data_IF_785034913599
#
_entry.id   IF_785034913599
#
_cell.length_a   1.000
_cell.length_b   1.000
_cell.length_c   1.000
_cell.angle_alpha   90.00
_cell.angle_beta   90.00
_cell.angle_gamma   90.00
#
_symmetry.space_group_name_H-M   'P 1'
#
loop_
_entity.id
_entity.type
_entity.pdbx_description
1 polymer ?
#
# COMPACT_ATOMS: atom_id res chain seq x y z
N UNK A 1 5.75 -32.16 -30.04
CA UNK A 1 6.51 -31.34 -29.40
C UNK A 1 6.04 -30.25 -28.96
N UNK A 2 6.05 -30.40 -27.59
CA UNK A 2 5.26 -29.62 -26.51
C UNK A 2 6.07 -28.04 -26.35
N UNK A 3 5.75 -26.93 -26.73
CA UNK A 3 5.96 -26.26 -26.35
C UNK A 3 5.60 -25.29 -25.39
N UNK A 4 6.11 -25.70 -24.17
CA UNK A 4 6.27 -25.25 -22.51
C UNK A 4 6.19 -23.93 -22.52
N UNK A 5 5.53 -22.94 -22.95
CA UNK A 5 5.40 -21.62 -22.57
C UNK A 5 5.35 -21.69 -20.91
N UNK A 6 6.81 -21.72 -20.38
CA UNK A 6 6.89 -21.16 -18.62
C UNK A 6 6.19 -19.74 -18.72
N UNK A 7 4.88 -19.80 -18.26
CA UNK A 7 4.68 -18.29 -17.31
C UNK A 7 5.16 -18.55 -16.47
N UNK A 8 6.63 -18.11 -15.90
CA UNK A 8 6.89 -17.33 -14.77
C UNK A 8 6.38 -15.95 -14.76
N UNK A 9 5.77 -16.32 -13.79
CA UNK A 9 4.31 -15.13 -13.57
C UNK A 9 5.08 -13.81 -12.73
N UNK A 10 4.69 -12.67 -13.60
CA UNK A 10 5.78 -11.72 -13.28
C UNK A 10 5.63 -10.80 -11.63
N UNK A 11 6.58 -11.40 -10.96
CA UNK A 11 5.98 -10.94 -9.59
C UNK A 11 6.83 -9.40 -9.13
N UNK A 12 7.19 -9.18 -10.14
CA UNK A 12 8.07 -7.76 -10.62
C UNK A 12 7.77 -6.52 -10.88
N UNK A 13 6.33 -6.67 -11.64
CA UNK A 13 5.59 -5.68 -11.97
C UNK A 13 4.81 -5.32 -11.10
N UNK A 14 4.22 -5.76 -10.00
CA UNK A 14 3.61 -5.52 -8.58
C UNK A 14 4.64 -4.75 -7.72
N UNK A 15 5.48 -4.89 -7.93
CA UNK A 15 6.44 -4.46 -6.99
C UNK A 15 6.87 -2.86 -7.29
N UNK A 16 6.60 -2.35 -8.57
CA UNK A 16 7.01 -0.77 -9.15
C UNK A 16 5.46 -0.51 -8.89
N UNK A 17 4.54 -1.16 -9.57
CA UNK A 17 3.28 -0.87 -9.02
C UNK A 17 2.62 0.02 -7.74
N UNK A 18 3.45 -0.41 -6.74
CA UNK A 18 2.57 -0.38 -5.24
C UNK A 18 2.94 1.16 -5.50
N UNK A 19 4.10 1.76 -6.25
CA UNK A 19 4.79 2.57 -5.66
C UNK A 19 3.71 4.04 -6.11
N UNK A 20 3.35 5.22 -5.35
CA UNK A 20 2.89 6.04 -5.87
C UNK A 20 1.58 7.00 -4.53
N UNK A 21 1.09 7.83 -4.87
CA UNK A 21 0.32 8.14 -4.06
C UNK A 21 -1.43 8.00 -4.27
N UNK A 22 -1.60 7.28 -2.85
CA UNK A 22 -3.11 6.42 -2.55
C UNK A 22 -4.04 6.96 -1.81
N UNK A 23 -5.45 6.90 -2.11
CA UNK A 23 -6.40 7.49 -0.91
C UNK A 23 -7.22 6.57 -1.05
N UNK A 24 -7.41 6.47 0.51
CA UNK A 24 -8.48 5.42 1.12
C UNK A 24 -9.67 6.21 1.85
N UNK A 25 -10.89 5.64 1.75
CA UNK A 25 -11.92 6.29 2.54
C UNK A 25 -12.70 4.96 3.64
N UNK A 26 -12.37 5.35 4.73
CA UNK A 26 -12.80 4.40 5.85
C UNK A 26 -13.66 5.17 6.78
N UNK A 27 -15.02 4.58 6.82
CA UNK A 27 -15.83 5.54 7.43
C UNK A 27 -15.96 6.88 6.91
N UNK A 28 -15.69 7.88 7.89
CA UNK A 28 -16.06 9.48 7.79
C UNK A 28 -14.31 9.75 7.72
N UNK A 29 -13.31 9.09 7.85
CA UNK A 29 -12.02 9.42 7.96
C UNK A 29 -11.24 9.44 5.55
N UNK A 30 -10.56 10.05 6.32
CA UNK A 30 -9.57 9.71 4.37
C UNK A 30 -8.43 9.96 4.62
N UNK A 31 -7.96 8.37 3.97
CA UNK A 31 -6.48 7.57 4.79
C UNK A 31 -5.36 8.61 3.28
N UNK A 32 -4.58 8.84 3.81
CA UNK A 32 -3.44 8.95 2.74
C UNK A 32 -2.22 7.76 2.67
N UNK A 33 -1.35 7.60 1.52
CA UNK A 33 -0.69 6.89 1.76
C UNK A 33 0.35 7.09 0.31
N UNK A 34 1.53 8.00 0.51
CA UNK A 34 2.55 7.93 -0.20
C UNK A 34 3.48 6.93 -0.23
N UNK A 35 3.86 6.24 -1.07
CA UNK A 35 4.87 5.40 -1.05
C UNK A 35 5.96 5.55 -2.55
N UNK A 36 7.04 6.30 -1.77
CA UNK A 36 7.91 6.72 -3.01
C UNK A 36 8.89 5.96 -3.25
N UNK A 37 9.57 6.20 -4.62
CA UNK A 37 10.52 5.00 -5.59
C UNK A 37 11.86 5.22 -4.82
N UNK A 38 12.17 5.63 -3.41
CA UNK A 38 13.67 5.85 -2.56
C UNK A 38 13.22 4.77 -1.29
N UNK A 39 12.08 3.84 -1.23
CA UNK A 39 11.55 3.27 -0.24
C UNK A 39 11.26 3.78 1.37
N UNK A 40 11.07 4.95 1.23
CA UNK A 40 10.18 5.99 2.06
C UNK A 40 8.74 6.20 1.97
N UNK A 41 7.63 6.31 3.15
CA UNK A 41 6.47 6.31 3.23
C UNK A 41 5.98 7.59 3.94
N UNK A 42 5.04 8.03 3.82
CA UNK A 42 3.81 8.75 4.28
C UNK A 42 2.86 8.52 4.45
N UNK A 43 2.00 8.69 5.63
CA UNK A 43 0.89 8.23 5.99
C UNK A 43 0.07 8.88 6.93
N UNK A 44 -1.31 9.01 6.38
CA UNK A 44 -1.94 10.34 7.75
C UNK A 44 -3.52 9.80 7.41
N UNK A 45 -4.17 9.96 8.74
CA UNK A 45 -5.54 9.74 8.49
C UNK A 45 -5.78 11.23 9.07
N UNK A 46 -6.73 11.57 8.34
CA UNK A 46 -7.37 12.97 8.23
C UNK A 46 -9.01 12.74 8.22
N UNK A 47 -9.60 13.61 9.30
CA UNK A 47 -10.85 13.59 9.23
C UNK A 47 -12.13 14.25 8.06
N UNK A 48 -10.92 14.73 7.14
CA UNK A 48 -11.84 15.51 6.12
C UNK A 48 -10.03 15.36 5.12
N UNK A 49 -10.76 15.52 3.32
CA UNK A 49 -10.19 15.56 2.49
C UNK A 49 -9.47 16.92 2.46
N UNK A 50 -9.70 18.21 2.94
CA UNK A 50 -9.40 19.44 3.08
C UNK A 50 -8.01 19.57 4.06
N UNK A 51 -8.13 18.99 5.21
CA UNK A 51 -6.95 18.93 6.29
C UNK A 51 -5.88 18.36 5.90
N UNK A 52 -5.12 19.93 6.20
CA UNK A 52 -3.34 19.58 5.77
C UNK A 52 -3.00 18.83 6.24
N UNK A 53 -2.07 17.60 6.29
CA UNK A 53 -1.63 16.56 6.37
C UNK A 53 -0.87 16.36 7.99
N UNK A 54 -1.54 16.75 9.02
CA UNK A 54 -1.53 17.30 9.88
C UNK A 54 -1.14 15.72 10.98
N UNK A 55 -1.41 14.75 10.73
CA UNK A 55 -1.15 13.70 11.28
C UNK A 55 -0.14 13.03 10.30
N UNK A 56 0.76 13.40 9.50
CA UNK A 56 1.35 12.37 8.71
C UNK A 56 2.88 11.61 9.24
N UNK A 57 2.49 10.37 9.59
CA UNK A 57 3.47 9.36 9.85
C UNK A 57 4.08 9.41 8.82
N UNK A 58 5.65 9.08 9.02
CA UNK A 58 6.95 8.78 7.81
C UNK A 58 7.49 8.00 8.72
N UNK A 59 8.34 6.96 7.35
CA UNK A 59 9.30 6.23 7.57
C UNK A 59 9.45 5.61 6.33
N UNK A 60 10.60 4.07 6.51
CA UNK A 60 10.89 3.47 5.78
C UNK A 60 9.92 2.10 5.13
N UNK A 61 9.69 1.66 3.66
CA UNK A 61 9.07 0.57 3.93
C UNK A 61 9.41 -0.39 2.76
N UNK A 62 9.25 -1.45 2.82
CA UNK A 62 9.43 -2.77 1.81
C UNK A 62 8.27 -3.45 1.10
N UNK A 63 8.46 -3.47 -0.14
CA UNK A 63 7.40 -4.14 -0.81
C UNK A 63 7.77 -5.36 -1.36
N UNK A 64 7.26 -6.82 -1.16
CA UNK A 64 7.57 -8.18 -1.75
C UNK A 64 6.90 -8.87 -1.25
N UNK A 65 6.31 -9.68 -2.26
CA UNK A 65 5.72 -10.95 -2.34
C UNK A 65 3.83 -10.75 -1.87
N UNK A 66 3.65 -8.94 -2.39
CA UNK A 66 2.74 -8.86 -1.98
C UNK A 66 1.96 -8.18 0.03
N UNK A 67 3.16 -8.08 0.29
CA UNK A 67 3.14 -7.88 1.70
C UNK A 67 4.29 -6.16 1.78
N UNK A 68 3.42 -5.44 2.35
CA UNK A 68 4.25 -4.38 2.57
C UNK A 68 4.40 -4.01 4.24
N UNK A 69 5.69 -3.59 4.69
CA UNK A 69 5.91 -3.35 5.19
C UNK A 69 6.00 -1.82 5.83
N UNK A 70 5.33 -1.40 6.39
CA UNK A 70 5.53 -0.03 6.94
C UNK A 70 6.36 0.28 8.29
N UNK A 71 7.65 0.95 8.39
CA UNK A 71 8.58 0.99 9.59
C UNK A 71 8.40 2.50 10.01
N UNK A 72 7.77 3.19 10.87
CA UNK A 72 8.18 4.69 11.62
C UNK A 72 9.44 4.60 12.25
N UNK A 73 10.19 3.87 12.39
CA UNK A 73 11.39 3.73 13.29
C UNK A 73 11.01 3.12 14.95
N UNK A 74 9.76 3.05 15.03
CA UNK A 74 9.49 2.15 16.43
C UNK A 74 9.13 1.32 15.99
N UNK A 75 8.04 0.94 14.91
CA UNK A 75 7.50 -0.40 15.10
C UNK A 75 7.35 -1.12 13.48
N UNK A 76 7.01 -2.10 13.38
CA UNK A 76 6.78 -2.72 12.06
C UNK A 76 5.45 -3.27 12.06
N UNK A 77 4.72 -2.27 11.22
CA UNK A 77 3.14 -2.94 10.83
C UNK A 77 3.45 -3.37 9.14
N UNK A 78 2.75 -4.58 8.83
CA UNK A 78 2.46 -5.56 7.77
C UNK A 78 1.30 -5.49 7.70
N UNK A 79 1.23 -5.25 5.78
CA UNK A 79 -0.13 -5.62 5.67
C UNK A 79 0.32 -6.65 4.42
N UNK A 80 -1.02 -7.52 4.14
CA UNK A 80 -1.31 -8.34 2.95
C UNK A 80 -1.94 -7.28 1.68
N UNK A 81 -1.13 -7.05 0.39
CA UNK A 81 -1.92 -5.88 -0.68
C UNK A 81 -2.40 -6.80 -1.92
N UNK A 82 -3.51 -6.61 -2.14
CA UNK A 82 -4.42 -6.14 -3.56
C UNK A 82 -4.20 -5.83 -4.02
N UNK A 83 -4.12 -6.22 -5.61
CA UNK A 83 -4.24 -5.45 -6.60
C UNK A 83 -5.67 -5.96 -7.59
N UNK A 84 -6.87 -4.79 -7.38
CA UNK A 84 -7.78 -5.20 -8.18
C UNK A 84 -7.41 -4.78 -9.59
N UNK A 85 -7.03 -3.40 -9.37
CA UNK A 85 -6.87 -2.63 -11.17
C UNK A 85 -5.26 -1.98 -10.74
N UNK A 86 -4.65 -1.23 -11.92
CA UNK A 86 -3.56 -0.50 -11.55
C UNK A 86 -3.51 0.43 -10.99
N UNK A 87 -4.93 1.25 -10.80
CA UNK A 87 -5.27 2.15 -10.05
C UNK A 87 -5.52 1.88 -8.33
N UNK A 88 -6.03 0.24 -8.60
CA UNK A 88 -6.75 0.26 -6.72
C UNK A 88 -6.11 -0.70 -6.41
N UNK A 89 -5.71 -0.43 -5.23
CA UNK A 89 -5.16 -1.23 -4.36
C UNK A 89 -6.65 -2.01 -3.31
N UNK A 90 -6.29 -2.73 -2.34
CA UNK A 90 -6.73 -3.53 -0.91
C UNK A 90 -5.46 -3.88 0.09
N UNK A 91 -5.53 -2.78 0.87
CA UNK A 91 -4.82 -3.55 2.57
C UNK A 91 -5.57 -4.25 3.41
N UNK A 92 -4.91 -5.20 3.74
CA UNK A 92 -5.65 -5.81 5.40
C UNK A 92 -4.32 -5.68 6.03
N UNK A 93 -4.46 -5.48 7.47
CA UNK A 93 -3.22 -5.81 8.50
C UNK A 93 -2.93 -7.48 8.58
N UNK A 94 -1.91 -7.60 8.09
CA UNK A 94 -1.07 -9.31 8.22
C UNK A 94 -1.47 -9.86 9.18
N UNK A 95 -1.70 -11.14 10.10
CA UNK A 95 -1.88 -12.24 10.76
C UNK A 95 -2.86 -11.39 11.55
N UNK A 96 -4.09 -10.80 11.79
CA UNK A 96 -4.99 -10.13 12.24
C UNK A 96 -6.17 -10.44 12.16
N UNK A 97 -7.65 -9.89 12.46
CA UNK A 97 -8.68 -9.68 12.02
C UNK A 97 -8.60 -7.91 12.04
N UNK A 98 -8.51 -7.35 11.00
CA UNK A 98 -8.31 -6.24 10.36
C UNK A 98 -9.13 -5.60 9.37
N UNK A 99 -9.30 -4.77 8.88
CA UNK A 99 -10.50 -4.00 8.89
C UNK A 99 -9.79 -3.94 7.24
N UNK A 100 -10.45 -4.50 5.45
CA UNK A 100 -10.33 -3.98 4.49
C UNK A 100 -9.72 -2.26 3.93
N UNK A 101 -9.07 -2.12 3.63
CA UNK A 101 -8.80 -0.80 3.22
C UNK A 101 -8.61 -0.79 1.94
N UNK A 102 -9.61 -0.09 1.12
CA UNK A 102 -9.76 0.00 -0.30
C UNK A 102 -9.14 1.78 -0.44
N UNK A 103 -8.25 1.39 -1.40
CA UNK A 103 -7.46 2.80 -1.56
C UNK A 103 -7.44 2.92 -3.55
N UNK A 104 -7.59 4.00 -3.38
CA UNK A 104 -7.48 4.88 -5.28
C UNK A 104 -6.33 5.51 -5.53
N UNK A 105 -5.84 5.17 -6.48
CA UNK A 105 -4.51 5.86 -7.33
C UNK A 105 -4.90 7.85 -7.08
N UNK A 106 -4.41 8.75 -6.89
CA UNK A 106 -4.47 9.82 -6.54
C UNK A 106 -4.24 10.39 -7.84
#
# INVERSE_FOLDING_TARGET
MLVSMLFISCSKENDENIIGNWIGVNGDEWLYLNLNSNGEFEFSVCSSREQGNDCLEKGKYSFKNNLLTLNDGFTDVIYSVSFEFENRIQIIKHGGYGDIIDFKRK
#
